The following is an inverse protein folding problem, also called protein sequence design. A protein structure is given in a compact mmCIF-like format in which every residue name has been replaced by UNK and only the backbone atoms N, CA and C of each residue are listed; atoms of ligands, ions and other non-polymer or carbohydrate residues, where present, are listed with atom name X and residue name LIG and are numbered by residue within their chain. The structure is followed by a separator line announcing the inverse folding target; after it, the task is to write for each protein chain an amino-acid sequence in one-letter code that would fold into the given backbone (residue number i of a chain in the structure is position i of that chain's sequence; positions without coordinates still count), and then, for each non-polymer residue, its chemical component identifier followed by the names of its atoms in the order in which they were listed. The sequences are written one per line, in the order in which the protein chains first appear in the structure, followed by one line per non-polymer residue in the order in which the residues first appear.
data_IF_525517368606
#
_entry.id   IF_525517368606
#
_cell.length_a   1.000
_cell.length_b   1.000
_cell.length_c   1.000
_cell.angle_alpha   90.00
_cell.angle_beta   90.00
_cell.angle_gamma   90.00
#
_symmetry.space_group_name_H-M   'P 1'
#
loop_
_entity.id
_entity.type
_entity.pdbx_description
1 polymer ?
#
# COMPACT_ATOMS: atom_id res chain seq x y z
N UNK A 1 -8.70 -9.00 -21.08
CA UNK A 1 -7.95 -9.75 -19.64
C UNK A 1 -8.75 -9.73 -18.14
N UNK A 2 -8.95 -8.95 -17.54
CA UNK A 2 -9.68 -8.40 -16.20
C UNK A 2 -11.38 -9.20 -16.13
N UNK A 3 -11.73 -9.03 -17.99
CA UNK A 3 -13.06 -9.32 -17.62
C UNK A 3 -13.27 -10.86 -17.84
N UNK A 4 -12.18 -11.51 -18.68
CA UNK A 4 -12.34 -12.82 -19.08
C UNK A 4 -12.04 -13.89 -17.91
N UNK A 5 -11.78 -13.25 -16.82
CA UNK A 5 -11.76 -13.77 -15.57
C UNK A 5 -12.97 -14.63 -14.46
N UNK A 6 -13.90 -13.57 -15.35
CA UNK A 6 -15.07 -14.19 -14.99
C UNK A 6 -15.66 -15.30 -15.57
N UNK A 7 -15.07 -15.95 -16.89
CA UNK A 7 -15.35 -16.51 -17.87
C UNK A 7 -15.01 -18.02 -18.10
N UNK A 8 -13.25 -17.70 -17.32
CA UNK A 8 -12.67 -19.06 -17.41
C UNK A 8 -11.21 -18.97 -16.14
N UNK A 9 -11.18 -20.28 -15.69
CA UNK A 9 -10.10 -20.54 -14.23
C UNK A 9 -9.14 -19.93 -14.78
N UNK A 10 -8.54 -19.95 -15.72
CA UNK A 10 -7.08 -19.71 -16.48
C UNK A 10 -6.74 -18.68 -16.85
N UNK A 11 -7.35 -17.53 -17.71
CA UNK A 11 -7.18 -16.80 -18.14
C UNK A 11 -6.25 -15.21 -17.26
N UNK A 12 -6.90 -15.66 -16.28
CA UNK A 12 -5.94 -14.54 -15.08
C UNK A 12 -5.07 -14.76 -14.03
N UNK A 13 -5.07 -16.22 -13.78
CA UNK A 13 -3.91 -17.06 -13.43
C UNK A 13 -2.63 -16.79 -13.77
N UNK A 14 -2.19 -16.94 -14.65
CA UNK A 14 -0.99 -16.79 -15.39
C UNK A 14 -0.19 -15.33 -14.54
N UNK A 15 -0.77 -14.21 -15.46
CA UNK A 15 -0.68 -13.19 -14.80
C UNK A 15 -0.82 -12.67 -13.51
N UNK A 16 -1.31 -12.80 -12.63
CA UNK A 16 -1.57 -12.59 -11.06
C UNK A 16 -0.16 -13.46 -10.80
N UNK A 17 -0.14 -14.73 -11.06
CA UNK A 17 0.79 -15.60 -10.45
C UNK A 17 2.28 -15.01 -10.96
N UNK A 18 2.74 -14.11 -12.17
CA UNK A 18 3.64 -13.95 -12.81
C UNK A 18 3.91 -12.03 -12.27
N UNK A 19 3.16 -11.74 -11.44
CA UNK A 19 3.11 -10.37 -10.85
C UNK A 19 3.41 -10.52 -9.30
N UNK A 20 2.59 -11.55 -8.85
CA UNK A 20 3.12 -12.05 -7.21
C UNK A 20 4.54 -12.90 -7.68
N UNK A 21 4.78 -13.05 -8.16
CA UNK A 21 6.37 -13.64 -8.78
C UNK A 21 7.28 -12.44 -8.88
N UNK A 22 6.99 -11.73 -9.58
CA UNK A 22 7.99 -10.62 -9.59
C UNK A 22 8.00 -9.28 -8.22
N UNK A 23 6.39 -9.39 -7.96
CA UNK A 23 6.80 -8.81 -6.71
C UNK A 23 7.64 -9.53 -5.80
N UNK A 24 7.82 -11.03 -5.67
CA UNK A 24 8.47 -11.82 -4.53
C UNK A 24 10.27 -11.27 -4.98
N UNK A 25 10.36 -11.62 -6.28
CA UNK A 25 11.95 -11.28 -7.22
C UNK A 25 12.35 -9.49 -6.52
N UNK A 26 11.43 -8.66 -6.43
CA UNK A 26 11.76 -7.34 -6.72
C UNK A 26 12.26 -7.54 -4.99
N UNK A 27 11.49 -7.43 -4.26
CA UNK A 27 11.39 -7.24 -2.64
C UNK A 27 12.89 -8.30 -2.52
N UNK A 28 13.56 -9.57 -2.95
CA UNK A 28 14.69 -10.36 -2.76
C UNK A 28 15.73 -10.27 -3.61
N UNK A 29 15.79 -9.18 -4.59
CA UNK A 29 16.60 -9.46 -5.48
C UNK A 29 18.35 -8.78 -5.69
N UNK A 30 18.88 -9.71 -5.31
CA UNK A 30 20.33 -9.76 -4.70
C UNK A 30 21.12 -8.40 -5.87
N UNK A 31 21.04 -7.47 -6.58
CA UNK A 31 21.66 -6.83 -7.70
C UNK A 31 20.78 -5.05 -6.72
N UNK A 32 21.76 -4.36 -6.28
CA UNK A 32 20.66 -2.99 -6.52
C UNK A 32 20.91 -2.42 -7.27
N UNK A 33 19.05 -2.09 -7.14
CA UNK A 33 17.67 -1.23 -7.44
C UNK A 33 17.94 -0.07 -6.89
N UNK A 34 17.35 0.74 -7.72
CA UNK A 34 17.02 1.94 -7.50
C UNK A 34 15.78 2.27 -8.84
N UNK A 35 14.95 3.09 -8.07
CA UNK A 35 14.00 3.27 -8.71
C UNK A 35 13.61 4.76 -8.51
N UNK A 36 13.40 5.60 -10.05
CA UNK A 36 13.34 7.18 -10.10
C UNK A 36 11.76 7.49 -10.34
N UNK A 37 10.82 7.32 -9.37
CA UNK A 37 9.83 7.95 -8.94
C UNK A 37 9.52 9.52 -9.69
N UNK A 38 9.27 9.80 -10.60
CA UNK A 38 8.94 11.10 -10.88
C UNK A 38 7.39 10.97 -11.41
N UNK A 39 6.33 11.43 -10.49
CA UNK A 39 4.70 11.33 -11.28
C UNK A 39 4.07 10.00 -9.88
N UNK A 40 2.93 9.59 -10.72
CA UNK A 40 1.87 9.29 -10.50
C UNK A 40 2.58 7.35 -10.24
N UNK A 41 2.78 6.86 -8.84
CA UNK A 41 2.90 5.80 -8.17
C UNK A 41 2.11 4.83 -7.79
N UNK A 42 1.10 4.42 -8.07
CA UNK A 42 -0.38 4.09 -7.60
C UNK A 42 -0.06 2.61 -7.96
N UNK A 43 -1.08 1.76 -6.86
CA UNK A 43 -1.09 0.46 -7.14
C UNK A 43 0.34 -0.39 -6.76
N UNK A 44 0.16 -1.61 -8.33
CA UNK A 44 0.91 -2.29 -8.64
C UNK A 44 2.67 -1.34 -9.29
N UNK A 45 2.19 0.00 -9.71
CA UNK A 45 3.51 0.84 -10.26
C UNK A 45 4.07 0.91 -8.79
N UNK A 46 3.72 0.75 -7.41
CA UNK A 46 3.90 1.72 -6.20
C UNK A 46 4.81 0.09 -5.81
N UNK A 47 4.42 -0.66 -6.42
CA UNK A 47 5.15 -2.63 -6.20
C UNK A 47 6.49 -2.59 -6.55
N UNK A 48 6.49 -1.48 -7.85
CA UNK A 48 7.70 -1.49 -8.55
C UNK A 48 8.89 -0.74 -7.70
N UNK A 49 8.56 0.04 -6.94
CA UNK A 49 9.48 1.31 -6.00
C UNK A 49 9.47 1.24 -4.34
N UNK A 50 8.48 0.75 -4.03
CA UNK A 50 8.42 0.96 -2.54
C UNK A 50 9.24 -0.22 -1.77
N UNK A 51 9.43 -1.87 -2.30
CA UNK A 51 10.23 -2.27 -1.90
C UNK A 51 11.66 -2.37 -2.54
N UNK A 52 11.79 -1.41 -3.41
CA UNK A 52 13.09 -1.62 -3.48
C UNK A 52 14.43 -0.63 -2.69
N UNK A 53 16.06 -0.84 -2.19
CA UNK A 53 17.09 -0.79 -1.47
C UNK A 53 16.71 0.46 -1.52
N UNK A 54 16.70 1.13 -3.17
CA UNK A 54 16.86 3.02 -2.74
C UNK A 54 15.43 2.92 -4.35
N UNK A 55 15.07 4.52 -3.29
CA UNK A 55 13.86 4.79 -3.98
C UNK A 55 13.54 6.39 -4.11
N UNK A 56 14.21 6.63 -5.38
CA UNK A 56 14.15 8.36 -5.36
C UNK A 56 12.93 8.83 -5.65
N UNK A 57 11.75 9.91 -5.13
CA UNK A 57 10.78 10.44 -5.17
C UNK A 57 11.25 11.92 -5.61
N UNK A 58 9.94 12.58 -6.29
CA UNK A 58 10.34 14.49 -6.54
C UNK A 58 9.07 15.09 -6.06
N UNK A 59 9.08 16.43 -6.17
CA UNK A 59 7.84 17.26 -5.95
C UNK A 59 7.04 16.33 -6.64
N UNK A 60 6.62 15.77 -7.47
CA UNK A 60 6.11 15.29 -8.59
C UNK A 60 5.09 13.71 -8.30
N UNK A 61 5.93 13.18 -7.38
CA UNK A 61 5.54 11.83 -6.89
C UNK A 61 4.43 11.95 -6.24
N UNK A 62 3.42 11.07 -6.84
CA UNK A 62 2.09 10.78 -6.15
C UNK A 62 1.71 9.42 -6.10
N UNK A 63 2.26 9.21 -4.50
CA UNK A 63 1.57 7.89 -4.32
C UNK A 63 0.03 7.50 -3.23
N UNK A 64 -0.41 6.41 -3.85
CA UNK A 64 -1.81 5.83 -3.34
C UNK A 64 -1.94 4.49 -3.48
N UNK A 65 -2.70 3.75 -2.52
CA UNK A 65 -3.28 2.68 -2.77
C UNK A 65 -4.58 2.58 -2.51
N UNK A 66 -5.27 2.77 -4.06
CA UNK A 66 -6.59 3.03 -3.82
C UNK A 66 -7.67 1.83 -4.32
N UNK A 67 -6.72 0.90 -4.15
CA UNK A 67 -7.63 -0.55 -4.57
C UNK A 67 -9.04 -0.88 -3.81
N UNK A 68 -9.41 -0.86 -2.90
CA UNK A 68 -10.55 -0.53 -1.76
C UNK A 68 -11.64 0.29 -2.58
N UNK A 69 -11.59 1.20 -3.39
CA UNK A 69 -12.09 2.11 -4.02
C UNK A 69 -12.48 1.39 -5.52
N UNK A 70 -12.20 0.71 -5.79
CA UNK A 70 -12.58 0.53 -7.34
C UNK A 70 -12.71 -1.36 -7.22
N UNK A 71 -13.03 -1.90 -5.61
CA UNK A 71 -13.50 -3.00 -5.55
C UNK A 71 -12.72 -4.31 -5.14
N UNK A 72 -11.52 -3.72 -4.84
CA UNK A 72 -10.29 -4.90 -5.06
C UNK A 72 -10.14 -4.91 -3.22
N UNK A 73 -8.69 -5.50 -3.50
CA UNK A 73 -7.95 -5.75 -2.19
C UNK A 73 -6.79 -4.50 -1.97
N UNK A 74 -6.04 -4.67 -1.13
CA UNK A 74 -4.49 -4.21 -1.28
C UNK A 74 -3.39 -5.20 -1.85
N UNK A 75 -2.91 -5.35 -2.57
CA UNK A 75 -2.30 -6.65 -3.46
C UNK A 75 -0.92 -5.79 -3.78
N UNK A 76 0.01 -6.37 -4.30
CA UNK A 76 0.92 -6.56 -4.84
C UNK A 76 2.23 -6.19 -3.81
N UNK A 77 1.95 -7.18 -2.26
CA UNK A 77 2.88 -7.01 -1.25
C UNK A 77 2.41 -6.09 -0.09
N UNK A 78 1.32 -5.21 -0.73
CA UNK A 78 1.16 -3.98 0.11
C UNK A 78 0.72 -4.31 1.75
N UNK A 79 -0.18 -5.73 1.96
CA UNK A 79 -0.29 -5.82 3.00
C UNK A 79 0.92 -6.27 3.81
N UNK A 80 1.75 -6.68 3.70
CA UNK A 80 3.22 -6.70 4.14
C UNK A 80 3.80 -5.11 4.42
N UNK A 81 4.09 -4.62 3.22
CA UNK A 81 4.42 -3.28 3.63
C UNK A 81 3.38 -2.19 4.18
N UNK A 82 2.40 -2.17 4.49
CA UNK A 82 1.39 -1.28 5.15
C UNK A 82 1.79 -1.52 6.76
N UNK A 83 1.64 -3.11 6.89
CA UNK A 83 1.26 -3.58 8.21
C UNK A 83 2.53 -3.22 8.92
N UNK A 84 3.85 -2.94 8.61
CA UNK A 84 4.95 -2.65 8.96
C UNK A 84 5.11 -0.74 9.10
N UNK A 85 4.55 0.14 8.85
CA UNK A 85 4.14 1.39 8.84
C UNK A 85 3.73 1.30 10.27
N UNK A 86 4.43 2.87 11.07
CA UNK A 86 4.08 2.99 12.28
C UNK A 86 2.26 3.15 12.64
N UNK A 87 2.26 2.66 13.77
CA UNK A 87 0.85 2.52 14.80
C UNK A 87 0.10 2.29 13.51
N UNK A 88 -0.96 2.91 13.09
CA UNK A 88 -2.15 2.37 12.25
C UNK A 88 -2.49 3.16 10.86
N UNK A 89 -0.84 4.02 10.28
CA UNK A 89 -0.86 4.43 9.02
C UNK A 89 -1.14 3.56 8.12
N UNK A 90 -1.03 2.22 8.24
CA UNK A 90 -0.73 1.47 6.85
C UNK A 90 -2.19 1.07 6.97
N UNK A 91 -2.68 0.87 7.69
CA UNK A 91 -4.51 0.60 7.45
C UNK A 91 -5.14 1.68 7.18
N UNK A 92 -5.12 3.19 7.16
CA UNK A 92 -5.09 4.57 7.09
C UNK A 92 -5.08 4.43 5.30
N UNK A 93 -3.44 4.68 4.87
CA UNK A 93 -3.65 4.56 3.61
C UNK A 93 -4.22 3.32 2.84
N UNK A 94 -4.50 2.41 3.24
CA UNK A 94 -4.61 0.79 2.20
C UNK A 94 -6.50 1.49 2.19
N UNK A 95 -7.18 1.95 3.00
CA UNK A 95 -8.78 1.90 2.91
C UNK A 95 -9.12 3.07 2.51
N UNK A 96 -8.37 4.03 2.87
CA UNK A 96 -8.57 5.54 2.46
C UNK A 96 -8.13 5.60 1.16
N UNK A 97 -7.34 5.20 0.57
CA UNK A 97 -6.45 5.65 -0.87
C UNK A 97 -5.47 6.97 -0.48
N UNK A 98 -5.70 7.48 0.41
CA UNK A 98 -4.80 8.49 0.51
C UNK A 98 -3.82 8.52 -0.10
N UNK A 99 -3.66 9.83 -0.29
CA UNK A 99 -1.95 10.29 -1.30
C UNK A 99 -1.29 10.92 -0.36
N UNK A 100 0.22 10.44 -0.94
CA UNK A 100 1.27 11.01 -0.12
C UNK A 100 2.09 11.70 -1.23
N UNK A 101 2.65 12.96 -1.13
CA UNK A 101 3.79 13.04 -2.46
C UNK A 101 5.01 12.57 -1.83
N UNK A 102 6.24 12.61 -2.43
CA UNK A 102 7.47 12.47 -2.12
C UNK A 102 8.22 12.48 -1.12
N UNK A 103 8.10 13.84 -0.53
CA UNK A 103 8.34 14.51 0.73
C UNK A 103 7.97 13.36 1.77
N UNK A 104 6.56 13.39 1.81
CA UNK A 104 6.06 12.42 2.94
C UNK A 104 6.18 10.80 2.86
N UNK A 105 6.58 10.21 1.24
CA UNK A 105 6.96 9.13 1.05
C UNK A 105 8.14 9.39 1.80
N UNK A 106 9.52 9.30 1.72
CA UNK A 106 10.70 9.68 2.63
C UNK A 106 10.35 9.53 4.03
N UNK A 107 9.28 10.57 4.42
CA UNK A 107 9.34 10.75 6.61
C UNK A 107 8.27 9.09 6.24
N UNK A 108 7.91 8.92 5.85
CA UNK A 108 6.97 8.07 6.04
C UNK A 108 7.86 6.50 5.86
N UNK A 109 8.51 6.51 5.31
CA UNK A 109 9.79 5.47 5.30
C UNK A 109 9.57 4.37 3.62
N UNK A 110 8.31 4.85 2.65
CA UNK A 110 7.82 4.34 1.67
C UNK A 110 8.87 4.35 0.14
N UNK A 111 9.88 5.45 0.48
CA UNK A 111 10.87 6.04 -0.31
C UNK A 111 11.69 6.28 0.48
N UNK A 112 13.34 6.26 -0.17
CA UNK A 112 14.52 6.42 0.31
C UNK A 112 15.40 7.93 0.61
N UNK A 113 15.20 8.51 -1.02
CA UNK A 113 15.24 9.84 -0.88
C UNK A 113 14.33 10.82 -1.65
N UNK A 114 14.59 12.19 -1.13
CA UNK A 114 13.66 13.13 -2.13
C UNK A 114 14.97 13.92 -2.84
N UNK A 115 14.76 13.84 -4.53
CA UNK A 115 15.69 14.33 -5.12
C UNK A 115 14.52 15.44 -6.40
N UNK A 116 14.87 16.81 -6.08
CA UNK A 116 14.16 17.66 -7.38
C UNK A 116 14.09 16.96 -9.03
N UNK A 117 13.49 17.37 -9.38
CA UNK A 117 12.76 16.80 -10.86
C UNK A 117 14.09 17.16 -11.85
N UNK A 118 14.19 18.27 -11.52
CA UNK A 118 15.37 18.81 -12.18
C UNK A 118 16.96 18.61 -12.38
N UNK A 119 17.37 17.89 -11.05
CA UNK A 119 18.15 17.22 -10.99
C UNK A 119 18.77 15.87 -11.24
N UNK A 120 17.38 14.96 -11.47
CA UNK A 120 16.96 13.81 -12.10
C UNK A 120 17.97 13.45 -13.38
N UNK A 121 18.10 13.91 -14.21
CA UNK A 121 18.81 13.69 -15.44
C UNK A 121 20.47 13.56 -14.64
N UNK A 122 20.91 14.27 -14.14
CA UNK A 122 22.19 14.49 -13.54
C UNK A 122 22.27 13.18 -13.07
N UNK A 123 21.68 12.56 -12.04
CA UNK A 123 21.70 11.92 -11.13
C UNK A 123 21.25 10.49 -11.84
N UNK A 124 21.23 10.43 -13.48
CA UNK A 124 20.57 9.43 -13.85
C UNK A 124 22.16 9.04 -14.55
N UNK A 125 22.70 10.13 -15.04
CA UNK A 125 24.49 9.84 -15.79
C UNK A 125 25.01 9.07 -14.40
N UNK A 126 25.15 9.85 -13.43
CA UNK A 126 26.08 9.74 -12.17
C UNK A 126 25.54 8.01 -11.61
N UNK A 127 24.36 7.64 -11.52
CA UNK A 127 24.18 6.26 -11.60
C UNK A 127 24.76 5.55 -12.66
N UNK A 128 24.94 5.62 -13.99
CA UNK A 128 25.06 4.97 -15.09
C UNK A 128 26.72 4.79 -15.28
N UNK A 129 27.28 6.35 -14.91
CA UNK A 129 28.85 6.25 -14.91
C UNK A 129 29.23 5.82 -13.57
N UNK A 130 28.90 4.99 -12.53
CA UNK A 130 29.78 4.38 -11.39
C UNK A 130 30.41 2.72 -12.17
N UNK A 131 29.48 2.57 -12.92
CA UNK A 131 29.94 1.14 -13.27
C UNK A 131 30.31 -0.04 -11.87
N UNK A 132 29.62 0.10 -10.78
CA UNK A 132 29.01 -0.57 -9.93
C UNK A 132 27.93 -0.82 -9.71
N UNK A 133 27.65 -1.40 -9.13
CA UNK A 133 26.62 -2.08 -8.04
C UNK A 133 26.67 -2.22 -6.16
N UNK A 134 27.58 -1.93 -5.66
CA UNK A 134 28.07 -1.72 -4.63
C UNK A 134 26.84 -0.53 -3.82
N UNK A 135 26.19 -1.26 -2.55
CA UNK A 135 25.32 -0.35 -2.49
C UNK A 135 25.70 0.85 -1.64
N UNK A 136 27.05 0.96 -1.05
CA UNK A 136 27.40 2.44 -0.70
C UNK A 136 27.87 3.30 -1.59
N UNK A 137 28.50 2.94 -2.61
CA UNK A 137 28.60 3.85 -3.85
C UNK A 137 27.47 4.24 -4.60
N UNK A 138 26.58 3.39 -4.43
CA UNK A 138 25.07 3.83 -4.88
C UNK A 138 24.23 4.53 -4.05
N UNK A 139 24.30 4.08 -2.53
CA UNK A 139 23.49 5.15 -1.92
C UNK A 139 24.41 6.83 -1.70
N UNK A 140 25.79 6.71 -1.79
CA UNK A 140 26.13 8.01 -1.76
C UNK A 140 26.48 8.67 -3.17
N UNK A 141 25.89 7.99 -4.35
CA UNK A 141 25.68 9.10 -5.80
C UNK A 141 24.70 10.05 -5.58
N UNK A 142 23.25 9.08 -5.04
CA UNK A 142 21.82 9.40 -4.95
C UNK A 142 22.04 10.41 -3.77
N UNK A 143 22.47 10.33 -2.55
CA UNK A 143 22.95 11.90 -1.24
C UNK A 143 23.37 12.85 -2.26
N UNK A 144 24.38 12.36 -3.13
CA UNK A 144 24.77 14.01 -3.63
C UNK A 144 24.31 14.77 -4.39
N UNK A 145 22.74 14.44 -4.41
CA UNK A 145 21.64 15.20 -5.43
C UNK A 145 20.70 15.17 -4.58
N UNK A 146 20.22 14.70 -3.32
CA UNK A 146 19.22 14.97 -2.33
C UNK A 146 19.35 15.52 -1.59
N UNK A 147 17.74 16.31 -1.32
CA UNK A 147 17.50 17.45 -0.29
C UNK A 147 16.99 16.38 0.99
N UNK A 148 17.14 17.32 2.42
CA UNK A 148 16.45 16.93 3.49
C UNK A 148 14.63 17.15 3.04
N UNK A 149 13.97 16.78 3.39
CA UNK A 149 12.10 16.49 3.80
C UNK A 149 12.07 17.28 4.94
N UNK A 150 11.17 18.22 4.64
CA UNK A 150 10.34 18.93 5.58
C UNK A 150 9.31 18.74 5.23
N UNK A 151 8.30 18.18 6.56
CA UNK A 151 6.73 18.09 6.01
C UNK A 151 5.92 19.36 6.24
N UNK A 152 5.26 19.23 5.21
CA UNK A 152 4.39 20.27 5.30
C UNK A 152 2.75 20.29 6.54
N UNK A 153 2.97 21.48 7.42
CA UNK A 153 1.81 21.71 8.34
C UNK A 153 0.48 20.71 8.24
N UNK A 154 0.13 20.39 6.72
CA UNK A 154 -1.15 20.18 6.04
C UNK A 154 -0.73 18.60 5.68
N UNK A 155 0.05 18.09 6.25
CA UNK A 155 0.91 16.60 6.14
C UNK A 155 -0.01 15.74 6.67
N UNK A 156 -0.39 14.40 6.21
CA UNK A 156 -0.97 13.27 6.49
C UNK A 156 -0.40 12.86 7.91
N UNK A 157 0.61 12.93 7.87
CA UNK A 157 1.69 12.23 9.31
C UNK A 157 1.58 13.47 10.08
N UNK A 158 1.39 14.43 9.69
CA UNK A 158 0.84 15.21 11.12
C UNK A 158 -0.41 14.97 12.17
N UNK A 159 -1.25 14.27 11.60
CA UNK A 159 -2.54 13.40 11.75
C UNK A 159 -2.53 12.34 12.62
N UNK A 160 -1.23 11.65 12.62
CA UNK A 160 -0.79 10.30 12.92
C UNK A 160 -1.86 10.15 14.30
N UNK A 161 -1.72 10.95 15.47
CA UNK A 161 -2.51 10.28 16.71
C UNK A 161 -3.68 10.26 16.50
N UNK A 162 -4.72 10.80 15.65
CA UNK A 162 -5.94 10.67 15.59
C UNK A 162 -6.31 9.49 14.88
N UNK A 163 -5.22 9.36 13.74
CA UNK A 163 -5.05 7.81 12.29
C UNK A 163 -5.16 6.72 13.79
N UNK A 164 -4.23 7.17 14.54
CA UNK A 164 -4.00 6.06 15.43
C UNK A 164 -5.11 5.25 16.35
N UNK A 165 -5.83 6.52 16.97
CA UNK A 165 -7.08 6.16 17.94
C UNK A 165 -8.05 5.56 16.90
N UNK A 166 -8.39 6.11 15.41
CA UNK A 166 -9.67 5.70 15.00
C UNK A 166 -9.33 4.65 14.40
N UNK A 167 -7.88 4.45 13.49
CA UNK A 167 -7.64 3.04 13.05
C UNK A 167 -7.26 1.73 13.39
N UNK A 168 -7.28 2.06 14.80
CA UNK A 168 -7.24 1.55 16.06
C UNK A 168 -8.28 0.02 16.67
N UNK A 169 -9.53 0.68 15.75
CA UNK A 169 -10.88 -0.35 15.89
C UNK A 169 -11.06 -1.16 15.45
N UNK A 170 -11.35 -2.31 16.02
CA UNK A 170 -11.41 -3.30 15.03
C UNK A 170 -12.17 -3.50 14.10
N UNK A 171 -13.12 -3.09 13.61
CA UNK A 171 -13.78 -3.17 12.48
C UNK A 171 -14.18 -1.85 11.30
N UNK A 172 -14.08 -1.79 10.33
CA UNK A 172 -13.96 -0.89 9.02
C UNK A 172 -15.60 0.25 9.81
N UNK A 173 -16.61 -0.33 9.99
CA UNK A 173 -17.37 0.08 10.77
C UNK A 173 -17.21 1.42 12.16
N UNK A 174 -16.29 0.38 12.87
CA UNK A 174 -16.07 1.06 14.26
C UNK A 174 -15.31 2.48 13.64
N UNK A 175 -14.05 1.73 12.68
CA UNK A 175 -12.94 2.79 12.15
C UNK A 175 -14.05 4.52 11.82
N UNK A 176 -15.02 4.01 10.20
CA UNK A 176 -15.90 5.19 10.37
C UNK A 176 -16.72 5.85 11.03
N UNK A 177 -16.97 5.49 12.30
CA UNK A 177 -17.94 5.92 13.02
C UNK A 177 -16.94 6.67 14.34
N UNK A 178 -15.41 6.34 14.68
CA UNK A 178 -14.62 7.48 15.08
C UNK A 178 -14.05 8.26 14.31
N UNK A 179 -14.10 8.05 13.03
CA UNK A 179 -13.54 9.32 12.08
C UNK A 179 -14.96 10.20 12.05
N UNK A 180 -15.97 9.83 11.80
CA UNK A 180 -17.06 10.35 12.19
C UNK A 180 -17.47 11.68 12.99
N UNK A 181 -17.02 11.07 14.80
CA UNK A 181 -16.90 11.57 15.87
C UNK A 181 -15.96 12.47 15.74
N UNK A 182 -14.31 12.22 15.29
CA UNK A 182 -13.54 13.25 15.27
C UNK A 182 -13.72 14.79 14.29
N UNK A 183 -14.47 14.18 12.88
CA UNK A 183 -14.27 15.16 11.77
C UNK A 183 -15.36 16.67 12.48
N UNK A 184 -15.82 16.62 13.30
CA UNK A 184 -16.79 17.46 14.12
C UNK A 184 -15.84 18.31 14.85
N UNK A 185 -14.52 17.88 15.52
CA UNK A 185 -13.75 18.54 16.27
C UNK A 185 -12.95 19.75 15.24
N UNK A 186 -12.34 20.96 15.90
CA UNK A 186 -11.64 21.55 15.52
C UNK A 186 -10.40 21.55 14.76
N UNK A 187 -10.02 22.02 13.68
CA UNK A 187 -8.94 21.10 13.37
C UNK A 187 -8.87 19.91 12.65
N UNK A 188 -10.01 19.38 13.06
CA UNK A 188 -10.12 17.91 12.16
C UNK A 188 -11.02 18.32 10.74
N UNK A 189 -11.11 19.31 9.91
CA UNK A 189 -11.76 19.59 8.72
C UNK A 189 -10.96 18.51 7.58
N UNK A 190 -9.83 17.97 7.55
CA UNK A 190 -9.28 17.17 6.41
C UNK A 190 -10.21 15.92 6.60
N UNK A 191 -11.06 15.20 7.71
CA UNK A 191 -11.23 14.22 7.80
C UNK A 191 -13.15 13.69 7.30
N UNK A 192 -13.25 14.97 6.68
CA UNK A 192 -14.50 15.09 6.11
C UNK A 192 -14.43 14.16 4.38
N UNK A 193 -13.49 15.01 3.79
CA UNK A 193 -13.38 14.33 2.28
C UNK A 193 -12.83 13.19 2.57
N UNK A 194 -12.08 12.70 3.28
CA UNK A 194 -11.30 11.25 3.15
C UNK A 194 -12.47 10.41 3.94
N UNK A 195 -13.45 10.62 4.65
CA UNK A 195 -14.67 9.96 5.38
C UNK A 195 -15.41 9.49 3.78
N UNK A 196 -15.72 11.31 2.90
CA UNK A 196 -16.64 10.79 2.20
C UNK A 196 -16.22 9.80 1.22
N UNK A 197 -14.63 9.69 0.38
CA UNK A 197 -14.03 8.44 0.32
C UNK A 197 -14.53 6.92 0.42
N UNK A 198 -13.87 6.83 1.47
CA UNK A 198 -14.13 5.83 2.55
C UNK A 198 -15.23 5.52 2.63
N UNK A 199 -16.23 5.84 2.44
CA UNK A 199 -18.02 5.52 2.73
C UNK A 199 -18.49 5.15 1.06
N UNK A 200 -17.59 5.64 0.02
CA UNK A 200 -17.81 5.13 -1.67
C UNK A 200 -17.36 4.00 -1.76
N UNK A 201 -16.11 3.65 -0.94
CA UNK A 201 -15.39 2.03 -1.30
C UNK A 201 -16.14 1.29 -1.43
N UNK A 202 -15.69 -0.03 -2.13
CA UNK A 202 -16.61 -1.24 -1.76
C UNK A 202 -15.98 -1.78 -0.31
N UNK A 203 -17.71 -2.32 0.34
CA UNK A 203 -17.82 -2.95 1.74
C UNK A 203 -16.67 -3.97 1.72
N UNK A 204 -17.18 -4.57 0.48
CA UNK A 204 -16.03 -6.11 0.57
C UNK A 204 -14.70 -5.81 0.85
N UNK A 205 -13.98 -4.87 -0.39
CA UNK A 205 -13.01 -4.56 -0.81
C UNK A 205 -12.25 -3.87 1.19
N UNK A 206 -13.45 -3.34 1.70
CA UNK A 206 -12.60 -2.87 2.91
C UNK A 206 -12.42 -3.72 3.52
N UNK A 207 -13.45 -4.57 4.00
CA UNK A 207 -12.98 -5.72 5.17
C UNK A 207 -12.23 -6.37 4.82
N UNK A 208 -11.90 -7.04 3.16
CA UNK A 208 -10.57 -7.95 2.67
C UNK A 208 -9.61 -6.95 3.24
N UNK A 209 -9.02 -5.75 2.87
CA UNK A 209 -8.35 -4.78 3.11
C UNK A 209 -7.65 -4.50 4.61
N UNK A 210 -8.59 -4.67 5.19
CA UNK A 210 -8.25 -4.16 6.99
C UNK A 210 -7.71 -5.74 7.40
N UNK A 211 -8.75 -6.69 6.96
CA UNK A 211 -7.68 -7.63 7.71
C UNK A 211 -6.53 -8.34 7.34
N UNK A 212 -6.43 -8.43 5.54
CA UNK A 212 -5.25 -8.49 4.91
C UNK A 212 -4.28 -7.79 5.67
N UNK A 213 -3.97 -6.56 5.81
CA UNK A 213 -3.33 -5.59 6.43
C UNK A 213 -3.26 -5.97 7.69
N UNK A 214 -3.70 -5.91 8.28
CA UNK A 214 -3.80 -6.97 9.96
C UNK A 214 -3.16 -8.29 10.06
N UNK A 215 -3.30 -9.04 9.04
CA UNK A 215 -2.83 -10.36 9.81
C UNK A 215 -1.16 -10.22 8.94
N UNK A 216 -1.08 -9.46 8.24
CA UNK A 216 0.57 -9.01 7.37
C UNK A 216 1.27 -9.06 8.74
N UNK A 217 0.85 -8.07 10.11
CA UNK A 217 1.92 -8.32 11.05
C UNK A 217 2.14 -8.94 11.35
N UNK A 218 1.79 -10.33 11.46
CA UNK A 218 2.75 -11.33 11.92
C UNK A 218 3.15 -12.43 11.01
N UNK A 219 3.05 -12.49 9.41
CA UNK A 219 3.17 -12.78 8.18
C UNK A 219 4.43 -12.48 7.31
N UNK A 220 5.07 -13.29 7.06
CA UNK A 220 6.17 -12.83 6.48
C UNK A 220 5.87 -12.52 5.39
N UNK A 221 7.01 -12.08 4.05
CA UNK A 221 6.03 -11.46 2.62
C UNK A 221 6.26 -12.70 1.94
N UNK A 222 6.37 -13.96 2.31
CA UNK A 222 5.62 -15.08 1.26
C UNK A 222 4.35 -15.51 2.06
N UNK A 223 4.00 -15.41 2.82
CA UNK A 223 2.65 -15.83 3.39
C UNK A 223 2.08 -14.56 3.33
N UNK A 224 2.36 -13.66 3.09
CA UNK A 224 1.42 -12.40 2.43
C UNK A 224 1.01 -12.35 0.95
N UNK A 225 2.14 -12.73 0.11
CA UNK A 225 2.08 -12.73 -1.10
C UNK A 225 1.22 -13.57 -1.21
N UNK A 226 1.32 -15.15 -0.70
CA UNK A 226 0.32 -16.07 -0.67
C UNK A 226 -1.07 -15.66 -0.49
N UNK A 227 -1.15 -15.29 0.65
CA UNK A 227 -2.58 -14.69 1.14
C UNK A 227 -3.16 -13.33 0.11
N UNK A 228 -2.34 -12.69 -0.53
CA UNK A 228 -3.06 -11.97 -1.17
C UNK A 228 -3.01 -12.42 -2.61
N UNK A 229 -2.44 -13.72 -3.14
CA UNK A 229 -2.71 -13.94 -4.57
C UNK A 229 -3.92 -14.75 -4.60
N UNK A 230 -4.36 -15.76 -3.57
CA UNK A 230 -5.53 -16.13 -3.44
C UNK A 230 -7.04 -15.19 -3.19
N UNK A 231 -6.38 -13.82 -2.60
CA UNK A 231 -7.48 -12.98 -2.58
C UNK A 231 -7.75 -11.98 -3.91
N UNK A 232 -6.90 -12.08 -4.37
CA UNK A 232 -6.93 -11.87 -5.96
C UNK A 232 -7.70 -12.32 -6.92
N UNK A 233 -6.67 -13.72 -7.18
CA UNK A 233 -7.83 -15.05 -7.74
C UNK A 233 -9.53 -15.14 -7.35
N UNK A 234 -9.39 -15.09 -6.17
CA UNK A 234 -11.06 -14.99 -5.77
C UNK A 234 -12.29 -14.01 -6.09
N UNK A 235 -11.45 -13.02 -6.00
CA UNK A 235 -11.94 -11.68 -6.40
C UNK A 235 -12.01 -11.22 -8.18
N UNK A 236 -11.45 -11.86 -8.28
CA UNK A 236 -11.32 -11.83 -10.03
C UNK A 236 -12.38 -12.85 -10.69
N UNK A 237 -12.64 -14.49 -9.89
CA UNK A 237 -13.50 -15.06 -10.02
C UNK A 237 -15.04 -14.68 -9.27
N UNK A 238 -14.86 -13.49 -8.92
CA UNK A 238 -15.62 -12.93 -8.54
C UNK A 238 -16.91 -13.94 -7.67
N UNK A 239 -15.88 -14.77 -6.74
CA UNK A 239 -16.31 -15.78 -5.41
C UNK A 239 -17.37 -15.32 -4.77
N UNK A 240 -17.42 -14.26 -4.39
CA UNK A 240 -17.99 -13.78 -3.39
C UNK A 240 -18.89 -12.27 -3.63
N UNK A 241 -18.03 -11.38 -4.51
CA UNK A 241 -18.81 -10.16 -5.51
C UNK A 241 -18.32 -10.20 -6.46
N UNK A 242 -19.14 -9.02 -7.40
CA UNK A 242 -18.78 -8.88 -8.58
C UNK A 242 -17.84 -7.31 -8.63
N UNK A 243 -17.76 -6.49 -7.15
CA UNK A 243 -17.44 -5.13 -7.07
C UNK A 243 -16.23 -4.73 -7.89
N UNK A 244 -15.31 -5.36 -8.26
CA UNK A 244 -14.09 -5.17 -9.49
C UNK A 244 -14.50 -4.77 -10.31
N UNK A 245 -15.12 -5.65 -10.98
CA UNK A 245 -15.71 -5.01 -12.61
C UNK A 245 -17.05 -3.81 -12.45
N UNK A 246 -17.42 -3.59 -11.21
CA UNK A 246 -18.50 -2.78 -11.45
C UNK A 246 -17.51 -1.09 -11.08
N UNK A 247 -16.51 -1.67 -10.50
CA UNK A 247 -15.44 -0.51 -9.79
C UNK A 247 -14.61 -0.11 -11.15
N UNK A 248 -13.93 -1.16 -11.99
CA UNK A 248 -13.44 -0.85 -13.07
C UNK A 248 -14.65 -0.02 -14.12
N UNK A 249 -15.75 -0.55 -14.36
CA UNK A 249 -16.45 -0.20 -15.05
C UNK A 249 -17.35 1.56 -14.38
N UNK A 250 -17.37 1.89 -13.15
CA UNK A 250 -17.84 3.41 -12.75
C UNK A 250 -16.50 4.07 -12.68
N UNK A 251 -15.30 3.64 -12.86
CA UNK A 251 -13.96 4.79 -12.61
C UNK A 251 -13.11 5.15 -13.68
N UNK A 252 -13.07 3.79 -14.51
CA UNK A 252 -12.30 3.63 -15.82
C UNK A 252 -12.65 3.74 -17.01
N UNK A 253 -13.97 2.99 -16.94
CA UNK A 253 -14.73 2.99 -18.36
C UNK A 253 -15.73 3.70 -18.63
N UNK A 254 -16.51 4.24 -18.05
CA UNK A 254 -17.40 5.18 -18.12
C UNK A 254 -17.16 6.06 -17.00
N UNK A 255 -16.20 5.89 -16.11
CA UNK A 255 -16.24 7.17 -15.62
C UNK A 255 -17.26 8.00 -15.19
N UNK A 256 -18.14 7.56 -14.39
CA UNK A 256 -19.92 8.27 -14.00
C UNK A 256 -19.29 7.99 -12.49
N UNK A 257 -18.15 7.78 -11.59
CA UNK A 257 -17.91 7.52 -10.59
C UNK A 257 -18.63 7.47 -9.58
N UNK A 258 -19.68 6.72 -9.57
CA UNK A 258 -20.97 6.27 -9.04
C UNK A 258 -21.11 4.20 -9.06
N UNK A 259 -20.09 3.90 -8.57
CA UNK A 259 -20.20 1.99 -8.72
C UNK A 259 -21.43 2.04 -7.74
N UNK A 260 -22.26 0.79 -8.29
CA UNK A 260 -23.17 0.09 -7.46
C UNK A 260 -22.38 -1.02 -6.37
N UNK A 261 -22.39 -1.23 -5.80
CA UNK A 261 -21.65 -2.03 -4.91
C UNK A 261 -22.55 -3.29 -4.14
N UNK A 262 -21.97 -4.45 -4.59
CA UNK A 262 -23.08 -5.08 -4.13
C UNK A 262 -21.88 -6.73 -3.02
N UNK A 263 -22.33 -6.70 -1.54
CA UNK A 263 -23.59 -5.87 -1.06
C UNK A 263 -23.23 -4.44 -0.94
N UNK A 264 -24.16 -3.24 -0.87
CA UNK A 264 -24.01 -2.20 -1.05
C UNK A 264 -23.80 -1.02 0.37
N UNK A 265 -23.61 -2.14 1.88
CA UNK A 265 -23.47 -1.76 2.77
C UNK A 265 -22.59 -2.39 3.78
N UNK A 266 -21.77 -2.15 4.78
CA UNK A 266 -20.84 -3.00 5.59
C UNK A 266 -21.27 -3.77 6.31
N UNK A 267 -22.88 -3.71 6.75
CA UNK A 267 -23.40 -4.64 7.22
C UNK A 267 -24.33 -6.35 6.71
N UNK A 268 -23.93 -5.41 5.34
CA UNK A 268 -24.52 -6.60 4.52
C UNK A 268 -23.57 -7.74 3.89
N UNK A 269 -22.00 -7.34 4.74
CA UNK A 269 -21.24 -7.73 3.70
C UNK A 269 -20.73 -9.55 4.87
N UNK A 270 -21.40 -10.91 3.98
CA UNK A 270 -21.40 -11.83 4.74
C UNK A 270 -19.50 -12.07 5.27
N UNK A 271 -19.32 -12.60 6.42
CA UNK A 271 -18.56 -13.01 7.20
C UNK A 271 -17.96 -14.24 6.58
N UNK A 272 -18.64 -15.09 6.52
CA UNK A 272 -18.10 -16.22 6.32
C UNK A 272 -17.91 -16.48 4.53
N UNK A 273 -18.15 -15.51 4.30
CA UNK A 273 -17.77 -15.13 2.54
C UNK A 273 -16.35 -14.73 2.46
N UNK A 274 -16.26 -13.75 3.71
CA UNK A 274 -14.78 -13.08 3.32
C UNK A 274 -13.68 -14.12 4.24
N UNK A 275 -14.25 -15.20 4.90
CA UNK A 275 -13.29 -15.93 5.90
C UNK A 275 -13.08 -17.02 4.15
N UNK A 276 -14.21 -17.28 3.61
CA UNK A 276 -14.01 -17.97 2.22
C UNK A 276 -12.43 -17.72 1.52
N UNK A 277 -12.58 -16.49 1.19
CA UNK A 277 -11.72 -16.40 0.29
C UNK A 277 -10.07 -15.88 0.97
N UNK A 278 -10.23 -16.01 2.14
CA UNK A 278 -8.82 -16.25 2.57
C UNK A 278 -8.37 -17.87 3.24
N UNK A 279 -8.92 -18.86 2.77
CA UNK A 279 -8.97 -20.27 3.04
C UNK A 279 -7.82 -20.63 1.60
N UNK A 280 -6.62 -21.31 2.32
CA UNK A 280 -5.65 -21.67 1.36
C UNK A 280 -6.09 -22.67 0.36
N UNK A 281 -5.43 -22.55 -0.96
CA UNK A 281 -5.77 -22.86 -2.08
C UNK A 281 -5.37 -24.55 -2.01
N UNK A 282 -5.65 -25.76 -2.69
CA UNK A 282 -4.96 -26.69 -2.46
C UNK A 282 -3.18 -26.05 -3.30
N UNK A 283 -2.52 -27.51 -2.56
CA UNK A 283 -0.51 -27.06 -2.75
C UNK A 283 -0.89 -26.75 -4.33
N UNK A 284 -1.57 -27.56 -5.62
CA UNK A 284 -1.07 -27.36 -7.14
C UNK A 284 -1.76 -26.09 -7.48
N UNK A 285 -2.42 -25.60 -6.83
CA UNK A 285 -3.29 -24.25 -7.56
C UNK A 285 -2.61 -23.23 -6.07
N UNK A 286 -1.58 -23.17 -5.42
CA UNK A 286 -1.39 -22.08 -4.48
C UNK A 286 0.24 -21.65 -5.19
N UNK A 287 0.22 -20.07 -4.84
CA UNK A 287 1.72 -18.96 -5.33
C UNK A 287 2.51 -19.95 -4.54
N UNK A 288 3.60 -20.80 -5.08
CA UNK A 288 4.76 -21.18 -5.12
C UNK A 288 5.98 -20.17 -5.16
N UNK A 289 6.27 -19.67 -4.27
CA UNK A 289 7.78 -18.72 -4.00
C UNK A 289 8.56 -18.95 -3.16
N UNK A 290 9.85 -18.86 -3.55
CA UNK A 290 10.74 -19.33 -2.25
C UNK A 290 10.33 -18.50 -0.81
N UNK A 291 10.52 -18.62 -0.04
CA UNK A 291 10.33 -18.79 1.30
C UNK A 291 11.36 -18.03 2.06
N UNK A 292 12.73 -17.86 1.75
CA UNK A 292 14.19 -17.46 2.02
C UNK A 292 13.66 -15.77 1.75
N UNK A 293 14.07 -14.84 2.95
CA UNK A 293 13.95 -13.17 2.76
C UNK A 293 15.51 -13.20 2.65
N UNK A 294 16.89 -14.35 2.86
CA UNK A 294 17.71 -13.57 3.05
C UNK A 294 18.29 -12.06 2.70
N UNK A 295 17.96 -11.77 0.97
CA UNK A 295 18.18 -10.71 0.13
C UNK A 295 17.20 -9.44 0.31
N UNK A 296 16.02 -9.85 1.19
CA UNK A 296 15.18 -8.66 1.65
C UNK A 296 16.25 -7.56 2.16
N UNK A 297 15.50 -6.23 1.59
CA UNK A 297 16.61 -5.08 2.64
C UNK A 297 15.79 -4.80 4.02
N UNK A 298 16.52 -4.91 5.11
CA UNK A 298 15.78 -4.50 6.40
C UNK A 298 16.05 -2.96 6.76
N UNK A 299 14.87 -2.58 7.64
CA UNK A 299 15.35 -1.23 8.51
C UNK A 299 14.33 -0.09 6.95
N UNK A 300 13.80 -0.28 6.44
CA UNK A 300 13.01 0.87 5.74
C UNK A 300 11.95 1.94 6.60
N UNK A 301 11.45 0.63 7.11
CA UNK A 301 10.37 1.28 7.73
C UNK A 301 10.85 1.67 9.21
N UNK A 302 11.61 1.24 9.85
CA UNK A 302 12.01 1.07 11.10
C UNK A 302 12.97 2.15 11.42
N UNK A 303 14.21 2.42 10.09
CA UNK A 303 14.55 3.42 10.33
C UNK A 303 14.24 4.97 9.42
N UNK A 304 12.90 5.01 9.59
CA UNK A 304 12.66 6.22 8.71
C UNK A 304 12.59 7.46 10.00
N UNK A 305 12.81 8.52 9.45
CA UNK A 305 12.64 9.81 10.95
C UNK A 305 11.17 9.47 11.30
N UNK A 306 10.10 9.20 10.63
CA UNK A 306 9.14 9.21 11.08
C UNK A 306 8.70 8.09 12.33
N UNK A 307 9.09 6.83 12.21
CA UNK A 307 9.23 6.03 12.73
C UNK A 307 10.00 6.23 14.53
N UNK A 308 11.58 6.77 14.35
CA UNK A 308 11.73 6.89 15.28
C UNK A 308 11.46 7.94 16.07
N UNK A 309 10.96 8.97 15.37
CA UNK A 309 9.94 10.26 16.12
C UNK A 309 8.86 9.87 16.61
N UNK A 310 8.06 8.85 16.70
CA UNK A 310 6.92 8.14 17.28
C UNK A 310 7.25 7.25 18.30
N UNK A 311 8.59 6.70 18.33
CA UNK A 311 9.07 5.68 19.20
C UNK A 311 9.44 6.92 20.38
N UNK A 312 9.87 7.88 20.39
CA UNK A 312 10.39 9.02 21.64
C UNK A 312 9.38 9.43 21.91
N UNK A 313 8.26 9.81 21.34
CA UNK A 313 6.87 9.93 21.90
C UNK A 313 6.63 9.05 22.54
N UNK A 314 6.15 8.47 22.38
CA UNK A 314 5.68 7.21 22.74
C UNK A 314 6.48 6.81 24.53
N UNK A 315 7.95 6.64 24.33
CA UNK A 315 9.20 6.95 25.57
C UNK A 315 8.72 7.89 26.34
N UNK A 316 8.63 9.04 25.56
CA UNK A 316 7.87 10.45 27.00
C UNK A 316 6.25 9.99 27.79
N UNK A 317 5.69 9.66 26.82
CA UNK A 317 4.54 9.37 27.31
C UNK A 317 4.26 8.24 28.53
N UNK A 318 5.22 7.09 28.26
CA UNK A 318 5.00 6.18 29.32
C UNK A 318 5.81 6.28 30.64
N UNK A 319 6.53 7.57 30.87
CA UNK A 319 7.05 7.62 32.25
C UNK A 319 6.76 8.96 32.83
N UNK A 320 5.21 9.51 32.48
CA UNK A 320 4.64 10.40 33.38
C UNK A 320 3.52 9.53 34.01
#
# INVERSE_FOLDING_TARGET
MFYDGRNSKDSCLEVVYRMYWLCHHIHAYKKTQVALAHGITMGGGASLMVPLKFSVVTEKTVFSTPEASIGFHTDCGFSFIHSRLPGHLGEFLALTGARLNGKELVAAGLATHFVPSEKLPELEKRLIGLNTGDEIAVKSAIEEFSEDVQLDGQSVLNKQSIIDECFSKETVAEIIKSFEAEAGKEGNGWIGPVLKGLKKSSPTGLKITLRSVREGREQSLAECLKKEFRLTINILRAIISADIYEGIRALTIEKDNAPKWDPPTLDKVDDDKVDLVFQPFGEDLELQIPENENCRWDGKYENSAYATSQELVRQQSSDG
#
